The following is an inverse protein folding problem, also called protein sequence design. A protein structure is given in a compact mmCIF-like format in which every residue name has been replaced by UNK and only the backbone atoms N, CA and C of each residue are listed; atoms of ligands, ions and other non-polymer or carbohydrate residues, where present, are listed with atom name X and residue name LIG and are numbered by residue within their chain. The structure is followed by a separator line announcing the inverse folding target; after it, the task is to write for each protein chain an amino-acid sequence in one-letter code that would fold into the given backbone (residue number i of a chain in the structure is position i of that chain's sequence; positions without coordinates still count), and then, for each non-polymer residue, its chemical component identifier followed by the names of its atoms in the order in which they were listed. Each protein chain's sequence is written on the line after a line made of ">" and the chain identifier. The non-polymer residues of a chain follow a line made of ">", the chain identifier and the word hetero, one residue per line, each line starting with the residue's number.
data_IF_791802104205
#
_entry.id   IF_791802104205
#
_cell.length_a   1.000
_cell.length_b   1.000
_cell.length_c   1.000
_cell.angle_alpha   90.00
_cell.angle_beta   90.00
_cell.angle_gamma   90.00
#
_symmetry.space_group_name_H-M   'P 1'
#
loop_
_entity.id
_entity.type
_entity.pdbx_description
1 polymer ?
#
# COMPACT_ATOMS: atom_id res chain seq x y z
N UNK A 1 9.92 9.12 30.56
CA UNK A 1 9.71 10.41 29.39
C UNK A 1 8.50 10.30 29.35
N UNK A 2 7.91 11.58 30.14
CA UNK A 2 6.55 11.85 29.05
C UNK A 2 6.98 12.93 28.22
N UNK A 3 5.57 13.55 27.56
CA UNK A 3 6.30 14.71 26.37
C UNK A 3 6.18 15.78 27.43
N UNK A 4 5.15 16.19 28.70
CA UNK A 4 5.29 17.22 29.18
C UNK A 4 6.87 17.49 30.09
N UNK A 5 7.52 16.16 30.56
CA UNK A 5 8.83 16.23 30.94
C UNK A 5 9.52 16.35 29.93
N UNK A 6 9.67 16.18 28.51
CA UNK A 6 10.36 16.55 27.30
C UNK A 6 10.25 18.40 27.23
N UNK A 7 9.37 18.86 27.89
CA UNK A 7 8.68 20.28 27.70
C UNK A 7 9.35 21.10 28.70
N UNK A 8 9.37 20.59 29.90
CA UNK A 8 9.67 20.79 30.96
C UNK A 8 11.51 21.11 30.78
N UNK A 9 12.34 20.77 29.84
CA UNK A 9 13.54 20.58 29.95
C UNK A 9 13.72 21.30 28.79
N UNK A 10 12.92 21.55 27.88
CA UNK A 10 13.06 22.60 26.93
C UNK A 10 13.33 23.70 27.10
N UNK A 11 12.35 24.51 28.10
CA UNK A 11 12.00 25.16 29.09
C UNK A 11 13.31 25.77 29.60
N UNK A 12 14.62 24.80 29.50
CA UNK A 12 15.47 25.29 30.42
C UNK A 12 16.56 25.57 29.54
N UNK A 13 16.24 25.72 28.45
CA UNK A 13 17.37 25.98 27.27
C UNK A 13 16.83 27.27 26.75
N UNK A 14 17.97 27.96 26.26
CA UNK A 14 17.93 29.46 25.91
C UNK A 14 17.12 29.64 25.03
N UNK A 15 17.04 30.89 24.27
CA UNK A 15 16.04 31.53 23.45
C UNK A 15 16.30 31.15 22.43
N UNK A 16 17.76 30.92 22.00
CA UNK A 16 18.69 30.92 20.80
C UNK A 16 18.14 29.10 20.50
N UNK A 17 18.51 28.50 21.67
CA UNK A 17 18.24 26.79 21.61
C UNK A 17 17.16 26.16 21.44
N UNK A 18 16.15 26.94 22.09
CA UNK A 18 14.60 27.00 21.68
C UNK A 18 14.69 26.80 20.26
N UNK A 19 14.62 27.93 19.70
CA UNK A 19 14.91 28.14 18.33
C UNK A 19 14.67 27.30 17.63
N UNK A 20 16.62 26.54 17.40
CA UNK A 20 16.72 25.38 17.10
C UNK A 20 16.52 23.72 16.94
N UNK A 21 15.98 23.70 18.10
CA UNK A 21 15.26 22.62 18.57
C UNK A 21 13.77 22.52 17.90
N UNK A 22 13.15 23.65 17.98
CA UNK A 22 11.84 23.94 17.35
C UNK A 22 11.97 23.52 15.66
N UNK A 23 13.20 24.59 15.02
CA UNK A 23 13.50 24.45 13.51
C UNK A 23 13.72 22.92 13.29
N UNK A 24 14.00 22.32 14.09
CA UNK A 24 14.90 21.03 13.90
C UNK A 24 13.56 19.41 14.01
N UNK A 25 13.14 19.91 15.16
CA UNK A 25 11.33 19.27 15.22
C UNK A 25 11.19 19.53 13.99
N UNK A 26 10.41 20.66 13.37
CA UNK A 26 9.98 21.13 12.04
C UNK A 26 10.41 20.16 10.75
N UNK A 27 11.79 20.45 10.90
CA UNK A 27 12.30 19.98 10.03
C UNK A 27 12.23 18.29 10.04
N UNK A 28 11.89 17.93 10.64
CA UNK A 28 11.92 16.15 10.72
C UNK A 28 10.66 15.23 10.84
N UNK A 29 9.54 16.17 10.67
CA UNK A 29 8.14 16.60 10.09
C UNK A 29 8.19 16.34 8.51
N UNK A 30 8.47 17.48 8.15
CA UNK A 30 8.80 17.02 6.73
C UNK A 30 10.03 16.27 5.90
N UNK A 31 10.60 15.48 6.60
CA UNK A 31 11.23 14.02 6.51
C UNK A 31 10.31 12.50 6.35
N UNK A 32 9.54 12.13 5.15
CA UNK A 32 8.82 10.94 5.50
C UNK A 32 8.90 10.30 6.19
N UNK A 33 8.55 9.84 7.48
CA UNK A 33 9.22 8.63 8.56
C UNK A 33 9.25 7.78 7.85
N UNK A 34 10.86 7.72 8.08
CA UNK A 34 10.60 5.92 7.18
C UNK A 34 10.50 5.63 8.57
N UNK A 35 9.66 4.78 8.82
CA UNK A 35 8.74 4.09 9.51
C UNK A 35 10.42 2.84 9.88
N UNK A 36 11.02 2.81 11.09
CA UNK A 36 11.62 2.29 11.57
C UNK A 36 11.62 0.50 10.81
N UNK A 37 11.92 0.17 9.93
CA UNK A 37 11.76 -1.39 9.63
C UNK A 37 11.29 -1.50 8.32
N UNK A 38 12.38 -1.47 7.88
CA UNK A 38 12.02 -1.84 5.95
C UNK A 38 11.41 -1.30 5.08
N UNK A 39 12.34 -0.52 3.70
CA UNK A 39 11.38 -0.16 2.73
C UNK A 39 9.79 -1.21 2.69
N UNK A 40 8.98 -1.38 2.59
CA UNK A 40 7.71 -1.85 2.28
C UNK A 40 8.64 -2.51 0.87
N UNK A 41 8.36 -3.78 0.98
CA UNK A 41 9.47 -4.32 -0.09
C UNK A 41 8.74 -3.86 -1.82
N UNK A 42 9.41 -3.28 -2.10
CA UNK A 42 9.49 -2.83 -3.46
C UNK A 42 8.51 -3.49 -4.13
N UNK A 43 7.41 -2.71 -4.81
CA UNK A 43 6.29 -3.57 -5.30
C UNK A 43 6.84 -4.52 -6.42
N UNK A 44 7.58 -4.38 -7.26
CA UNK A 44 8.01 -5.32 -8.51
C UNK A 44 8.36 -6.21 -7.44
N UNK A 45 9.71 -6.53 -6.20
CA UNK A 45 9.90 -7.96 -5.99
C UNK A 45 8.85 -8.61 -5.14
N UNK A 46 7.97 -8.05 -4.59
CA UNK A 46 6.73 -8.49 -3.89
C UNK A 46 5.99 -9.06 -4.96
N UNK A 47 5.58 -8.48 -6.72
CA UNK A 47 4.68 -9.03 -7.71
C UNK A 47 5.84 -10.21 -8.08
N UNK A 48 7.21 -9.96 -8.14
CA UNK A 48 8.04 -11.55 -9.30
C UNK A 48 8.11 -12.17 -8.25
N UNK A 49 7.94 -12.29 -6.70
CA UNK A 49 7.58 -13.74 -5.80
C UNK A 49 5.77 -14.27 -5.83
N UNK A 50 4.94 -13.11 -6.03
CA UNK A 50 3.99 -13.82 -6.34
C UNK A 50 3.72 -14.67 -7.39
N UNK A 51 4.49 -14.27 -8.71
CA UNK A 51 4.41 -14.67 -10.07
C UNK A 51 4.79 -16.23 -9.77
N UNK A 52 6.04 -16.11 -8.92
CA UNK A 52 6.75 -17.61 -8.78
C UNK A 52 6.02 -18.34 -8.12
N UNK A 53 5.53 -17.81 -6.96
CA UNK A 53 4.16 -19.01 -6.13
C UNK A 53 3.25 -19.19 -6.80
N UNK A 54 2.56 -18.68 -7.83
CA UNK A 54 2.02 -19.10 -8.75
C UNK A 54 1.80 -20.05 -9.78
N UNK A 55 3.30 -20.00 -10.17
CA UNK A 55 3.90 -20.75 -11.42
C UNK A 55 3.63 -20.42 -12.03
N UNK A 56 3.25 -21.37 -13.40
CA UNK A 56 3.02 -21.07 -14.66
C UNK A 56 1.41 -20.11 -14.99
N UNK A 57 1.29 -19.49 -15.73
CA UNK A 57 0.59 -18.86 -15.81
C UNK A 57 0.00 -19.43 -16.86
N UNK A 58 -1.10 -20.65 -17.00
CA UNK A 58 -2.32 -20.64 -18.09
C UNK A 58 -3.23 -19.80 -19.14
N UNK A 59 -2.71 -19.16 -20.22
CA UNK A 59 -4.08 -18.66 -20.84
C UNK A 59 -5.48 -19.38 -20.88
N UNK A 60 -6.50 -17.85 -19.94
CA UNK A 60 -7.40 -18.49 -20.34
C UNK A 60 -8.45 -18.09 -21.71
N UNK A 61 -8.30 -19.16 -22.09
CA UNK A 61 -9.52 -18.55 -23.85
C UNK A 61 -8.42 -18.51 -25.37
N UNK A 62 -7.63 -18.93 -24.99
CA UNK A 62 -6.25 -18.62 -26.16
C UNK A 62 -6.99 -18.69 -27.66
N UNK A 63 -8.29 -19.43 -27.88
CA UNK A 63 -8.34 -19.08 -29.14
C UNK A 63 -9.05 -17.65 -29.55
N UNK A 64 -9.41 -16.85 -28.46
CA UNK A 64 -10.03 -15.28 -28.92
C UNK A 64 -9.01 -14.50 -29.33
N UNK A 65 -8.30 -14.31 -30.76
CA UNK A 65 -7.40 -13.35 -30.97
C UNK A 65 -7.73 -11.95 -30.62
N UNK A 66 -8.62 -11.70 -30.52
CA UNK A 66 -9.06 -10.08 -30.87
C UNK A 66 -9.43 -9.83 -29.32
N UNK A 67 -8.25 -8.87 -28.29
CA UNK A 67 -8.33 -8.96 -27.48
C UNK A 67 -9.85 -8.30 -26.62
N UNK A 68 -10.53 -7.14 -27.28
CA UNK A 68 -11.41 -6.76 -27.04
C UNK A 68 -12.60 -7.83 -26.77
N UNK A 69 -13.16 -9.11 -27.83
CA UNK A 69 -13.59 -9.79 -27.65
C UNK A 69 -13.25 -10.92 -26.68
N UNK A 70 -12.13 -11.48 -26.27
CA UNK A 70 -11.56 -11.27 -24.53
C UNK A 70 -12.39 -10.91 -23.74
N UNK A 71 -12.10 -9.65 -23.38
CA UNK A 71 -12.53 -8.86 -22.46
C UNK A 71 -13.89 -8.52 -22.05
N UNK A 72 -14.47 -8.85 -23.39
CA UNK A 72 -15.58 -8.74 -23.54
C UNK A 72 -16.73 -10.48 -22.50
N UNK A 73 -15.71 -11.43 -23.47
CA UNK A 73 -15.97 -12.81 -23.04
C UNK A 73 -16.33 -13.32 -21.38
N UNK A 74 -14.97 -12.49 -20.65
CA UNK A 74 -14.81 -12.23 -19.40
C UNK A 74 -15.59 -11.62 -18.74
N UNK A 75 -15.92 -10.90 -19.27
CA UNK A 75 -17.10 -9.57 -18.43
C UNK A 75 -18.18 -10.60 -18.31
N UNK A 76 -18.89 -11.42 -19.24
CA UNK A 76 -19.94 -11.95 -19.37
C UNK A 76 -20.06 -12.95 -18.28
N UNK A 77 -18.84 -13.77 -18.42
CA UNK A 77 -18.98 -14.80 -17.43
C UNK A 77 -18.96 -14.38 -16.17
N UNK A 78 -18.03 -13.79 -15.90
CA UNK A 78 -18.07 -12.89 -14.67
C UNK A 78 -19.74 -11.95 -14.08
N UNK A 79 -20.08 -11.50 -14.98
CA UNK A 79 -21.62 -11.60 -15.29
C UNK A 79 -22.81 -12.03 -14.39
N UNK A 80 -22.97 -13.47 -15.63
CA UNK A 80 -23.62 -14.60 -15.17
C UNK A 80 -22.72 -15.12 -13.74
N UNK A 81 -21.99 -15.59 -13.49
CA UNK A 81 -21.69 -16.07 -12.15
C UNK A 81 -21.83 -15.21 -10.75
N UNK A 82 -22.05 -13.90 -11.31
CA UNK A 82 -22.76 -13.10 -9.93
C UNK A 82 -23.82 -13.10 -9.89
N UNK A 83 -24.93 -13.47 -11.19
CA UNK A 83 -26.04 -13.41 -10.99
C UNK A 83 -26.61 -14.92 -10.82
N UNK A 84 -25.90 -16.06 -11.23
CA UNK A 84 -25.95 -17.34 -10.37
C UNK A 84 -26.86 -17.54 -9.07
N UNK A 85 -25.84 -16.41 -7.90
CA UNK A 85 -25.95 -17.03 -6.75
C UNK A 85 -27.17 -16.18 -5.59
N UNK A 86 -28.21 -16.06 -6.72
CA UNK A 86 -29.43 -15.10 -6.20
C UNK A 86 -30.67 -15.25 -6.14
N UNK A 87 -30.80 -17.07 -5.72
CA UNK A 87 -31.92 -17.08 -5.54
C UNK A 87 -31.58 -19.13 -5.11
N UNK A 88 -31.71 -19.77 -4.24
CA UNK A 88 -32.39 -20.87 -4.06
C UNK A 88 -32.36 -21.29 -1.99
N UNK A 89 -32.48 -19.99 -1.85
CA UNK A 89 -33.27 -19.80 -0.45
C UNK A 89 -34.46 -19.38 -0.30
N UNK A 90 -35.63 -19.85 -0.90
CA UNK A 90 -36.75 -19.44 0.42
C UNK A 90 -38.07 -19.70 -0.03
#
# INVERSE_FOLDING_TARGET
>A
MTVAEILEQAKTLSAQERKELAKMLIDSLDVPISSSGEPPEHWGRALNRLLDELGPIDLIYPEIEDPVEWVQHIRQEQHQRRLGDWGEDA
#
